data_IF_913994571138
#
_entry.id   IF_913994571138
#
_cell.length_a   1.000
_cell.length_b   1.000
_cell.length_c   1.000
_cell.angle_alpha   90.00
_cell.angle_beta   90.00
_cell.angle_gamma   90.00
#
_symmetry.space_group_name_H-M   'P 1'
#
loop_
_entity.id
_entity.type
_entity.pdbx_description
1 polymer ?
#
# COMPACT_ATOMS: atom_id res chain seq x y z
N UNK A 1 47.84 25.80 -43.03
CA UNK A 1 46.70 26.42 -42.88
C UNK A 1 46.00 26.09 -43.91
N UNK A 2 44.56 25.56 -43.49
CA UNK A 2 43.81 24.68 -44.20
C UNK A 2 42.74 25.42 -45.10
N UNK A 3 42.80 24.86 -46.51
CA UNK A 3 41.57 25.44 -47.62
C UNK A 3 41.20 24.11 -47.96
N UNK A 4 40.30 23.12 -48.12
CA UNK A 4 39.75 22.04 -48.97
C UNK A 4 38.25 22.59 -48.77
N UNK A 5 37.82 22.91 -49.59
CA UNK A 5 36.83 22.80 -50.86
C UNK A 5 35.54 22.01 -50.47
N UNK A 6 34.82 22.99 -50.97
CA UNK A 6 33.37 22.83 -52.29
C UNK A 6 31.95 22.54 -51.09
N UNK A 7 31.36 23.42 -51.60
CA UNK A 7 29.76 23.03 -50.83
C UNK A 7 29.25 21.84 -52.33
N UNK A 8 28.13 21.17 -50.94
CA UNK A 8 27.17 20.26 -51.47
C UNK A 8 26.69 20.16 -50.25
N UNK A 9 25.09 19.54 -50.52
CA UNK A 9 24.11 19.92 -51.67
C UNK A 9 22.71 20.29 -50.95
N UNK A 10 21.56 20.21 -51.46
CA UNK A 10 20.23 21.07 -50.68
C UNK A 10 19.65 19.96 -50.32
N UNK A 11 19.13 19.83 -48.96
CA UNK A 11 17.86 19.63 -48.42
C UNK A 11 17.42 20.67 -47.31
N UNK A 12 16.28 21.79 -46.79
CA UNK A 12 15.03 20.99 -47.20
C UNK A 12 13.96 20.75 -45.59
N UNK A 13 13.13 21.08 -45.87
CA UNK A 13 11.95 20.68 -44.92
C UNK A 13 11.68 21.18 -43.53
N UNK A 14 10.48 22.12 -43.27
CA UNK A 14 9.78 22.58 -42.01
C UNK A 14 10.41 22.58 -40.40
N UNK A 15 10.38 23.46 -40.09
CA UNK A 15 10.40 24.02 -38.52
C UNK A 15 9.06 23.55 -38.09
N UNK A 16 8.70 22.20 -38.23
CA UNK A 16 7.76 21.86 -36.83
C UNK A 16 9.15 21.22 -35.55
N UNK A 17 8.72 22.42 -35.02
CA UNK A 17 9.13 22.48 -33.36
C UNK A 17 8.86 21.04 -32.78
N UNK A 18 9.89 20.08 -32.59
CA UNK A 18 9.44 19.14 -32.16
C UNK A 18 8.98 19.10 -30.26
N UNK A 19 7.94 20.16 -30.21
CA UNK A 19 7.14 20.26 -28.97
C UNK A 19 6.42 18.32 -28.60
N UNK A 20 7.47 18.28 -27.99
CA UNK A 20 7.62 16.27 -27.00
C UNK A 20 5.77 17.25 -26.44
N UNK A 21 4.31 16.86 -26.93
CA UNK A 21 3.87 16.72 -26.02
C UNK A 21 4.24 15.77 -25.57
N UNK A 22 4.33 15.02 -24.25
CA UNK A 22 4.25 13.79 -23.66
C UNK A 22 2.89 14.02 -22.74
N UNK A 23 2.31 12.99 -23.85
CA UNK A 23 0.95 13.07 -23.62
C UNK A 23 1.20 12.07 -22.21
N UNK A 24 0.25 12.73 -21.20
CA UNK A 24 0.76 12.34 -20.00
C UNK A 24 -0.14 10.75 -20.31
N UNK A 25 0.44 9.85 -19.47
CA UNK A 25 -0.35 8.06 -19.82
C UNK A 25 -1.46 9.06 -18.62
N UNK A 26 -2.66 8.65 -18.92
CA UNK A 26 -3.70 8.31 -17.80
C UNK A 26 -3.17 8.01 -16.65
N UNK A 27 -2.62 8.71 -15.27
CA UNK A 27 -2.28 7.59 -14.12
C UNK A 27 -3.60 6.24 -14.16
N UNK A 28 -2.47 5.42 -14.34
CA UNK A 28 -3.35 3.89 -14.33
C UNK A 28 -4.44 3.80 -13.33
N UNK A 29 -5.70 3.79 -13.37
CA UNK A 29 -7.10 3.27 -12.45
C UNK A 29 -6.01 2.84 -11.09
N UNK A 30 -6.02 3.47 -10.00
CA UNK A 30 -5.65 3.00 -8.81
C UNK A 30 -5.97 1.73 -8.66
N UNK A 31 -5.24 0.90 -8.70
CA UNK A 31 -5.26 -0.40 -8.07
C UNK A 31 -6.16 -0.01 -6.68
N UNK A 32 -7.18 -0.93 -6.74
CA UNK A 32 -8.13 -0.42 -5.03
C UNK A 32 -7.19 -1.21 -4.05
N UNK A 33 -6.69 -0.40 -3.62
CA UNK A 33 -5.70 -0.80 -2.41
C UNK A 33 -6.68 -1.53 -1.43
N UNK A 34 -6.96 -2.68 -1.20
CA UNK A 34 -6.85 -3.69 -0.18
C UNK A 34 -6.18 -3.13 0.85
N UNK A 35 -7.13 -2.34 1.48
CA UNK A 35 -6.81 -1.82 2.85
C UNK A 35 -7.24 -2.52 4.08
N UNK A 36 -6.40 -4.24 4.08
CA UNK A 36 -6.27 -4.91 4.76
C UNK A 36 -6.38 -4.21 6.59
N UNK A 37 -7.04 -5.10 7.21
CA UNK A 37 -7.29 -4.34 8.32
C UNK A 37 -6.41 -5.16 9.33
N UNK A 38 -6.35 -4.36 10.68
CA UNK A 38 -5.19 -4.05 11.24
C UNK A 38 -4.83 -5.90 11.85
N UNK A 39 -5.91 -6.62 12.20
CA UNK A 39 -5.53 -7.79 12.27
C UNK A 39 -5.53 -8.61 11.10
N UNK A 40 -5.59 -8.80 9.72
CA UNK A 40 -4.44 -9.23 8.43
C UNK A 40 -3.12 -8.60 8.48
N UNK A 41 -2.59 -8.26 9.15
CA UNK A 41 -1.61 -7.65 8.44
C UNK A 41 -0.56 -8.35 9.47
N UNK A 42 0.95 -8.78 9.04
CA UNK A 42 1.91 -9.71 9.91
C UNK A 42 2.38 -8.70 11.18
N UNK A 43 2.66 -9.25 12.41
CA UNK A 43 3.43 -8.53 12.98
C UNK A 43 4.59 -7.92 12.62
N UNK A 44 5.21 -6.83 12.64
CA UNK A 44 6.21 -5.71 12.46
C UNK A 44 6.81 -5.47 13.91
N UNK A 45 8.32 -5.34 13.84
CA UNK A 45 8.80 -5.58 14.83
C UNK A 45 9.59 -3.25 14.46
N UNK A 46 9.68 -3.32 13.17
CA UNK A 46 10.06 -1.78 13.11
C UNK A 46 11.75 -1.49 13.21
N UNK A 47 12.31 -0.97 12.72
CA UNK A 47 13.29 -0.70 12.72
C UNK A 47 13.95 0.25 13.75
N UNK A 48 13.83 0.13 14.71
CA UNK A 48 14.30 0.89 16.24
C UNK A 48 14.82 0.04 17.22
N UNK A 49 15.61 -0.29 18.18
CA UNK A 49 16.27 -0.80 18.96
C UNK A 49 15.61 -1.02 20.70
N UNK A 50 14.51 -0.55 20.47
CA UNK A 50 13.88 -0.55 21.67
C UNK A 50 12.96 -2.02 22.28
N UNK A 51 12.81 -2.48 23.70
CA UNK A 51 11.87 -3.43 23.52
C UNK A 51 10.69 -3.22 24.16
N UNK A 52 9.84 -2.77 23.87
CA UNK A 52 8.49 -2.70 23.83
C UNK A 52 7.39 -3.61 24.26
N UNK A 53 6.96 -4.14 24.86
CA UNK A 53 6.41 -5.61 24.76
C UNK A 53 4.99 -4.89 24.23
N UNK A 54 4.30 -5.63 23.45
CA UNK A 54 3.22 -5.04 22.20
C UNK A 54 2.48 -6.68 21.68
N UNK A 55 1.09 -6.54 21.79
CA UNK A 55 0.19 -7.78 21.30
C UNK A 55 -0.08 -7.27 19.97
N UNK A 56 0.15 -8.67 19.00
CA UNK A 56 -0.37 -8.93 18.02
C UNK A 56 -1.43 -9.89 17.53
N UNK A 57 -2.33 -9.89 16.41
CA UNK A 57 -3.14 -10.64 16.07
C UNK A 57 -2.31 -11.93 15.36
N UNK A 58 -2.24 -12.90 15.46
CA UNK A 58 -2.01 -14.01 14.40
C UNK A 58 -2.72 -15.15 14.00
N UNK A 59 -2.73 -14.97 12.71
CA UNK A 59 -3.84 -15.10 11.77
C UNK A 59 -3.55 -16.52 11.24
N UNK A 60 -2.78 -17.61 11.86
CA UNK A 60 -2.30 -18.50 12.05
C UNK A 60 -2.60 -19.70 12.79
N UNK A 61 -2.62 -18.97 14.14
CA UNK A 61 -3.84 -19.37 15.58
C UNK A 61 -4.80 -18.97 15.49
N UNK A 62 -5.37 -17.49 15.35
CA UNK A 62 -6.43 -17.10 15.41
C UNK A 62 -5.95 -16.46 16.60
N UNK A 63 -5.50 -16.34 17.40
CA UNK A 63 -5.01 -15.47 18.37
C UNK A 63 -3.95 -14.61 19.14
N UNK A 64 -4.81 -13.60 19.91
CA UNK A 64 -3.70 -12.55 20.57
C UNK A 64 -2.37 -13.23 21.46
N UNK A 65 -1.30 -12.90 20.60
CA UNK A 65 -0.27 -13.01 21.14
C UNK A 65 0.99 -12.26 21.18
N UNK A 66 1.89 -12.27 22.33
CA UNK A 66 2.79 -11.24 23.21
C UNK A 66 4.18 -11.05 21.94
N UNK A 67 4.92 -9.75 21.34
CA UNK A 67 5.76 -9.87 20.83
C UNK A 67 6.77 -8.25 20.94
N UNK A 68 7.83 -8.54 20.85
CA UNK A 68 8.72 -7.00 20.78
C UNK A 68 8.68 -6.30 19.87
N UNK A 69 7.93 -5.03 20.11
CA UNK A 69 7.96 -4.21 19.05
C UNK A 69 9.24 -2.95 19.57
N UNK A 70 10.03 -2.66 18.25
CA UNK A 70 10.86 -1.52 18.33
C UNK A 70 10.79 -0.35 18.91
N UNK A 71 9.76 0.05 19.02
CA UNK A 71 9.00 1.78 19.19
C UNK A 71 9.32 2.51 18.40
N UNK A 72 9.46 2.11 16.92
CA UNK A 72 8.77 3.13 15.90
C UNK A 72 8.77 2.22 14.54
N UNK A 73 8.04 2.93 13.82
CA UNK A 73 7.63 2.40 12.72
C UNK A 73 6.95 0.90 12.55
N UNK A 74 6.88 -0.06 11.92
CA UNK A 74 5.99 -0.98 12.10
C UNK A 74 4.59 -1.22 11.24
N UNK A 75 3.63 -1.29 11.57
CA UNK A 75 2.38 -1.53 11.35
C UNK A 75 1.61 -1.30 12.60
N UNK A 76 0.01 -1.60 11.84
CA UNK A 76 -1.12 -1.67 12.97
C UNK A 76 -1.52 -2.55 13.66
N UNK A 77 -0.91 -3.77 13.29
CA UNK A 77 -1.23 -5.20 14.00
C UNK A 77 -0.20 -5.08 15.22
N UNK A 78 -0.94 -3.84 16.18
CA UNK A 78 0.31 -3.51 17.21
C UNK A 78 -0.60 -2.66 18.12
N UNK A 79 -0.91 -3.65 19.48
CA UNK A 79 -1.84 -3.23 20.24
C UNK A 79 -1.17 -3.05 21.66
N UNK A 80 -1.53 -2.43 22.65
CA UNK A 80 -0.81 -2.02 24.16
C UNK A 80 -1.64 -3.38 24.98
N UNK A 81 -2.85 -4.28 24.46
CA UNK A 81 -3.12 -5.00 25.67
C UNK A 81 -3.81 -6.19 24.89
N UNK A 82 -3.57 -7.18 25.89
CA UNK A 82 -4.78 -8.80 24.70
C UNK A 82 -6.27 -8.16 24.63
N UNK A 83 -6.52 -7.63 25.69
CA UNK A 83 -7.92 -7.17 25.34
C UNK A 83 -7.95 -6.27 24.83
N UNK A 84 -7.51 -5.55 24.04
CA UNK A 84 -7.66 -4.38 22.91
C UNK A 84 -7.39 -5.26 22.02
N UNK A 85 -6.51 -5.95 21.44
CA UNK A 85 -5.98 -7.11 20.48
C UNK A 85 -7.37 -8.09 20.42
N UNK A 86 -8.03 -8.12 21.02
CA UNK A 86 -8.66 -9.12 20.98
C UNK A 86 -10.36 -8.74 20.54
N UNK A 87 -10.50 -7.79 21.53
CA UNK A 87 -11.72 -6.51 21.16
C UNK A 87 -11.68 -5.98 19.39
N UNK A 88 -10.58 -5.73 19.32
CA UNK A 88 -10.17 -5.78 17.56
C UNK A 88 -10.41 -6.90 16.84
N UNK A 89 -9.86 -7.67 16.35
CA UNK A 89 -10.05 -8.85 15.84
C UNK A 89 -10.42 -9.74 15.84
N UNK A 90 -11.62 -9.58 17.10
CA UNK A 90 -12.72 -10.44 16.72
C UNK A 90 -13.98 -9.59 16.40
N UNK A 91 -13.83 -8.66 16.15
CA UNK A 91 -14.96 -8.02 15.20
C UNK A 91 -14.86 -8.55 13.78
N UNK A 92 -13.82 -7.95 13.27
CA UNK A 92 -13.41 -8.33 11.95
C UNK A 92 -13.58 -9.92 11.24
N UNK A 93 -13.75 -11.13 12.09
CA UNK A 93 -14.33 -11.71 11.84
C UNK A 93 -15.81 -12.51 11.73
N UNK A 94 -16.53 -11.23 12.10
CA UNK A 94 -18.08 -10.95 12.06
C UNK A 94 -18.62 -10.05 11.08
N UNK A 95 -17.54 -8.98 10.65
CA UNK A 95 -17.79 -7.86 9.29
C UNK A 95 -17.68 -8.14 8.19
N UNK A 96 -16.79 -8.84 7.61
CA UNK A 96 -16.56 -10.25 6.83
C UNK A 96 -17.89 -10.60 6.67
N UNK A 97 -18.65 -10.87 7.02
CA UNK A 97 -19.92 -11.25 7.43
C UNK A 97 -20.85 -10.54 6.57
N UNK A 98 -20.97 -9.44 7.51
CA UNK A 98 -22.08 -8.17 7.65
C UNK A 98 -22.15 -7.59 6.23
N UNK A 99 -20.78 -7.46 5.10
CA UNK A 99 -20.55 -7.02 4.25
C UNK A 99 -21.11 -8.12 2.76
N UNK A 100 -20.81 -8.88 3.47
CA UNK A 100 -21.60 -10.28 2.53
C UNK A 100 -22.67 -10.54 2.13
N UNK A 101 -23.72 -10.19 3.27
CA UNK A 101 -25.42 -10.13 4.03
C UNK A 101 -25.85 -9.36 3.76
N UNK A 102 -25.19 -7.74 3.23
CA UNK A 102 -25.40 -6.74 2.40
C UNK A 102 -25.71 -6.88 1.04
N UNK A 103 -24.30 -7.70 0.37
CA UNK A 103 -24.57 -7.88 -1.12
C UNK A 103 -25.50 -9.17 -1.06
N UNK A 104 -26.37 -9.62 -0.34
CA UNK A 104 -27.41 -10.11 -0.25
C UNK A 104 -29.10 -10.00 -0.27
N UNK A 105 -28.96 -8.18 0.40
CA UNK A 105 -29.94 -7.80 0.23
C UNK A 105 -30.87 -7.81 1.69
N UNK A 106 -30.31 -8.45 2.69
CA UNK A 106 -30.86 -8.56 4.18
C UNK A 106 -30.56 -6.83 4.80
N UNK A 107 -31.94 -6.19 4.34
CA UNK A 107 -32.05 -4.95 5.47
C UNK A 107 -32.27 -5.42 7.10
N UNK A 108 -31.66 -5.26 8.07
CA UNK A 108 -32.16 -5.43 9.30
C UNK A 108 -33.02 -4.28 9.73
N UNK A 109 -33.95 -4.88 10.12
CA UNK A 109 -35.40 -3.95 11.05
C UNK A 109 -34.64 -4.04 12.50
#
# INVERSE_FOLDING_TARGET
MLIAQKNVLLAGLLVISSVRIAKGAPAAEDPEEEVLSACQLPKDVGDCDKNVTKYYFNSESEECEEFTFGGCNGNDNKFDSMEECSEACKKDSEDENKSNAYRMGFDPE
#
